data_IF_753855448289
#
_entry.id   IF_753855448289
#
_cell.length_a   1.000
_cell.length_b   1.000
_cell.length_c   1.000
_cell.angle_alpha   90.00
_cell.angle_beta   90.00
_cell.angle_gamma   90.00
#
_symmetry.space_group_name_H-M   'P 1'
#
loop_
_entity.id
_entity.type
_entity.pdbx_description
1 polymer ?
#
# COMPACT_ATOMS: atom_id res chain seq x y z
N UNK A 1 15.97 16.22 -7.89
CA UNK A 1 16.37 14.42 -7.97
C UNK A 1 16.81 14.19 -6.09
N UNK A 2 15.25 14.36 -5.53
CA UNK A 2 15.13 14.35 -3.85
C UNK A 2 13.77 13.08 -3.39
N UNK A 3 13.47 11.91 -4.29
CA UNK A 3 12.17 11.55 -3.68
C UNK A 3 12.66 9.91 -3.57
N UNK A 4 13.00 9.49 -4.57
CA UNK A 4 13.47 7.81 -4.77
C UNK A 4 13.68 7.14 -3.82
N UNK A 5 14.49 7.72 -2.75
CA UNK A 5 15.18 6.88 -1.68
C UNK A 5 14.22 6.28 -0.53
N UNK A 6 12.84 7.06 -0.62
CA UNK A 6 12.09 6.01 0.62
C UNK A 6 11.17 4.98 -0.12
N UNK A 7 12.03 4.13 -0.24
CA UNK A 7 11.71 2.57 -0.50
C UNK A 7 11.30 2.59 0.97
N UNK A 8 10.43 3.09 1.78
CA UNK A 8 10.00 3.24 2.91
C UNK A 8 9.80 1.87 3.66
N UNK A 9 10.42 1.38 4.88
CA UNK A 9 10.55 -0.04 5.37
C UNK A 9 8.66 -0.73 5.70
N UNK A 10 7.97 0.57 5.76
CA UNK A 10 6.63 0.60 6.02
C UNK A 10 6.28 -0.17 4.39
N UNK A 11 6.39 0.64 3.14
CA UNK A 11 6.09 -0.25 1.74
C UNK A 11 6.49 -1.34 1.90
N UNK A 12 8.38 -1.75 2.13
CA UNK A 12 8.68 -2.90 1.71
C UNK A 12 7.88 -4.39 2.76
N UNK A 13 7.71 -3.86 4.05
CA UNK A 13 6.98 -4.33 4.59
C UNK A 13 5.44 -5.54 4.93
N UNK A 14 4.27 -4.13 4.06
CA UNK A 14 3.58 -4.20 3.74
C UNK A 14 2.71 -4.11 2.56
N UNK A 15 3.70 -3.60 1.73
CA UNK A 15 2.78 -3.92 -0.23
C UNK A 15 2.78 -5.34 -0.40
N UNK A 16 3.52 -6.21 0.39
CA UNK A 16 3.14 -7.03 0.01
C UNK A 16 2.21 -8.27 0.62
N UNK A 17 1.71 -7.83 1.45
CA UNK A 17 0.83 -8.58 2.58
C UNK A 17 -0.70 -7.64 2.29
N UNK A 18 -0.61 -5.96 2.81
CA UNK A 18 -1.56 -5.23 3.11
C UNK A 18 -2.38 -4.52 2.11
N UNK A 19 -1.85 -4.23 1.07
CA UNK A 19 -1.79 -3.34 0.24
C UNK A 19 -1.53 -3.38 -1.35
N UNK A 20 -1.91 -4.12 -2.23
CA UNK A 20 -1.51 -3.88 -3.92
C UNK A 20 -0.70 -2.91 -4.16
N UNK A 21 0.55 -3.01 -4.96
CA UNK A 21 1.20 -1.81 -5.52
C UNK A 21 0.27 -1.01 -6.59
N UNK A 22 -1.09 -1.89 -7.52
CA UNK A 22 -1.53 -0.56 -8.32
C UNK A 22 -2.73 0.10 -7.17
N UNK A 23 -2.95 -0.22 -6.11
CA UNK A 23 -3.81 0.73 -5.39
C UNK A 23 -3.03 1.52 -4.79
N UNK A 24 -2.05 1.66 -4.24
CA UNK A 24 -1.34 2.47 -3.86
C UNK A 24 -0.62 3.23 -4.69
N UNK A 25 -0.60 2.91 -6.07
CA UNK A 25 0.20 4.33 -7.07
C UNK A 25 -1.08 4.61 -7.50
N UNK A 26 -2.13 4.33 -7.32
CA UNK A 26 -3.76 5.09 -7.35
C UNK A 26 -3.93 5.95 -6.60
N UNK A 27 -3.48 5.60 -4.83
CA UNK A 27 -3.68 6.81 -4.32
C UNK A 27 -3.11 7.68 -4.29
N UNK A 28 -1.68 7.75 -4.92
CA UNK A 28 -0.55 8.32 -5.04
C UNK A 28 -0.94 9.36 -5.84
N UNK A 29 -1.65 8.83 -7.16
CA UNK A 29 -2.25 9.26 -8.53
C UNK A 29 -2.56 10.61 -7.84
N UNK A 30 -4.26 10.21 -7.24
CA UNK A 30 -5.11 10.61 -6.58
C UNK A 30 -5.16 12.07 -5.85
N UNK A 31 -3.60 11.74 -5.03
CA UNK A 31 -3.01 12.96 -4.22
C UNK A 31 -2.66 13.67 -5.08
N UNK A 32 -1.52 13.60 -5.93
CA UNK A 32 -1.05 14.28 -7.03
C UNK A 32 -2.31 14.87 -8.34
N UNK A 33 -3.42 14.76 -8.13
CA UNK A 33 -4.35 14.96 -9.14
C UNK A 33 -4.42 14.71 -10.70
N UNK A 34 -3.58 13.87 -10.86
CA UNK A 34 -3.87 12.74 -12.11
C UNK A 34 -4.86 11.87 -12.37
N UNK A 35 -5.41 11.44 -11.28
CA UNK A 35 -6.86 10.29 -11.17
C UNK A 35 -7.89 11.40 -10.23
N UNK A 36 -9.56 11.08 -10.72
CA UNK A 36 -10.57 11.21 -9.98
C UNK A 36 -10.54 10.70 -8.67
N UNK A 37 -10.47 9.30 -8.44
CA UNK A 37 -10.56 8.51 -6.98
C UNK A 37 -9.10 7.90 -6.89
N UNK A 38 -8.91 8.02 -5.70
CA UNK A 38 -8.13 6.97 -5.34
C UNK A 38 -7.85 5.27 -4.97
N UNK A 39 -6.93 4.90 -4.32
CA UNK A 39 -7.01 3.68 -4.37
C UNK A 39 -7.88 2.39 -3.55
N UNK A 40 -8.56 1.75 -3.36
CA UNK A 40 -9.18 0.15 -3.04
C UNK A 40 -8.99 -0.78 -2.23
N UNK A 41 -8.89 -0.67 -0.88
CA UNK A 41 -8.60 -2.30 -0.57
C UNK A 41 -9.47 -3.17 -1.10
N UNK A 42 -9.00 -4.43 -1.03
CA UNK A 42 -10.22 -5.30 -0.52
C UNK A 42 -10.01 -5.40 1.46
N UNK A 43 -11.02 -5.63 1.73
CA UNK A 43 -11.36 -5.53 2.95
C UNK A 43 -11.11 -6.53 3.27
N UNK A 44 -11.21 -8.02 2.96
CA UNK A 44 -11.00 -9.42 3.21
C UNK A 44 -9.81 -9.63 3.34
N UNK A 45 -8.97 -9.28 2.22
CA UNK A 45 -7.64 -9.57 2.10
C UNK A 45 -6.60 -8.90 2.95
N UNK A 46 -7.02 -7.62 3.60
CA UNK A 46 -6.66 -7.18 4.29
C UNK A 46 -6.78 -7.20 5.70
N UNK A 47 -7.54 -7.67 6.17
CA UNK A 47 -7.90 -8.42 7.56
C UNK A 47 -7.28 -9.90 7.53
N UNK A 48 -6.57 -10.75 6.10
CA UNK A 48 -6.07 -11.99 6.32
C UNK A 48 -4.47 -11.29 6.68
N UNK A 49 -4.39 -10.14 5.07
CA UNK A 49 -2.75 -10.26 5.80
C UNK A 49 -2.54 -9.75 7.61
N UNK A 50 -3.39 -8.72 7.65
CA UNK A 50 -3.10 -8.76 9.28
C UNK A 50 -2.67 -9.88 10.30
N UNK A 51 -3.73 -10.96 10.20
CA UNK A 51 -3.40 -12.11 10.60
C UNK A 51 -2.05 -12.52 10.21
N UNK A 52 -1.83 -12.79 9.28
CA UNK A 52 -0.52 -13.04 9.20
C UNK A 52 0.64 -12.89 9.96
N UNK A 53 0.63 -10.85 9.59
CA UNK A 53 1.57 -10.04 10.34
C UNK A 53 1.94 -10.45 11.99
N UNK A 54 0.73 -10.74 12.98
CA UNK A 54 0.35 -11.16 13.77
C UNK A 54 0.67 -12.60 14.40
N UNK A 55 0.61 -13.50 13.53
CA UNK A 55 1.15 -15.17 14.04
C UNK A 55 2.82 -15.05 13.45
N UNK A 56 3.34 -13.99 12.80
CA UNK A 56 5.31 -13.86 12.54
C UNK A 56 6.11 -12.94 13.67
N UNK A 57 4.98 -12.81 14.54
CA UNK A 57 6.02 -11.74 15.92
C UNK A 57 5.28 -12.61 16.90
#
# INVERSE_FOLDING_TARGET
>A
MFSFFAMNETFERYSGSLFPFEEIRAEMDFIRGKRARGGKINIKKFIDGLMILTEQG
#
